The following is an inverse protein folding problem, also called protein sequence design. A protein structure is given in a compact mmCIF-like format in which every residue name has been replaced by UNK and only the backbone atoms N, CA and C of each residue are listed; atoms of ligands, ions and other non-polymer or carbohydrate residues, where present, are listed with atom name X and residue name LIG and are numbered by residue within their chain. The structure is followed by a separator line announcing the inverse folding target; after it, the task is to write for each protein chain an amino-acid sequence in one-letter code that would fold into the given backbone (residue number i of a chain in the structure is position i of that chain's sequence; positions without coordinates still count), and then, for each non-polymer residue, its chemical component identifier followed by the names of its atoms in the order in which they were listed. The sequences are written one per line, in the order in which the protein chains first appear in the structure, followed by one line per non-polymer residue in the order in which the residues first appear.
data_IF_799681368606
#
_entry.id   IF_799681368606
#
_cell.length_a   1.000
_cell.length_b   1.000
_cell.length_c   1.000
_cell.angle_alpha   90.00
_cell.angle_beta   90.00
_cell.angle_gamma   90.00
#
_symmetry.space_group_name_H-M   'P 1'
#
loop_
_entity.id
_entity.type
_entity.pdbx_description
1 polymer ?
#
# COMPACT_ATOMS: atom_id res chain seq x y z
N UNK A 1 9.89 3.93 -13.76
CA UNK A 1 8.41 4.37 -13.98
C UNK A 1 7.77 5.30 -12.80
N UNK A 2 7.04 6.38 -13.12
CA UNK A 2 7.00 7.35 -11.94
C UNK A 2 5.71 6.82 -11.45
N UNK A 3 5.95 6.43 -10.01
CA UNK A 3 5.26 5.98 -9.26
C UNK A 3 4.36 7.00 -8.55
N UNK A 4 4.15 8.04 -8.47
CA UNK A 4 3.10 9.19 -8.24
C UNK A 4 1.95 9.25 -9.27
N UNK A 5 2.64 9.00 -10.86
CA UNK A 5 1.52 9.26 -12.28
C UNK A 5 0.81 7.64 -11.62
N UNK A 6 1.12 6.39 -11.19
CA UNK A 6 0.79 5.53 -11.12
C UNK A 6 -0.53 5.43 -9.91
N UNK A 7 -0.03 5.81 -8.46
CA UNK A 7 -0.73 6.19 -7.39
C UNK A 7 -2.13 7.07 -7.92
N UNK A 8 -1.86 8.34 -8.77
CA UNK A 8 -2.82 9.23 -9.30
C UNK A 8 -3.98 8.31 -10.37
N UNK A 9 -3.02 7.64 -11.54
CA UNK A 9 -4.29 6.83 -12.08
C UNK A 9 -4.96 5.81 -11.11
N UNK A 10 -4.16 4.95 -10.06
CA UNK A 10 -5.23 3.98 -9.52
C UNK A 10 -6.15 4.90 -8.26
N UNK A 11 -6.20 5.91 -8.04
CA UNK A 11 -6.62 6.95 -7.22
C UNK A 11 -7.85 7.37 -8.11
N UNK A 12 -7.96 7.68 -9.50
CA UNK A 12 -8.89 8.20 -10.29
C UNK A 12 -10.16 6.80 -10.26
N UNK A 13 -9.20 5.43 -10.91
CA UNK A 13 -9.80 4.25 -11.10
C UNK A 13 -10.58 3.95 -9.63
N UNK A 14 -9.63 3.81 -8.73
CA UNK A 14 -10.84 3.91 -7.28
C UNK A 14 -11.35 4.74 -6.59
N UNK A 15 -11.69 6.06 -7.32
CA UNK A 15 -12.92 6.71 -6.50
C UNK A 15 -14.38 6.31 -6.89
N UNK A 16 -13.90 5.35 -8.05
CA UNK A 16 -15.76 4.63 -7.79
C UNK A 16 -15.69 3.50 -7.15
N UNK A 17 -14.50 2.58 -6.74
CA UNK A 17 -14.64 1.56 -5.47
C UNK A 17 -14.56 2.37 -4.06
N UNK A 18 -14.12 2.86 -3.67
CA UNK A 18 -13.62 3.97 -2.35
C UNK A 18 -12.88 2.61 -1.11
N UNK A 19 -12.17 2.02 -1.52
CA UNK A 19 -11.45 1.33 -1.16
C UNK A 19 -9.69 1.74 -0.85
N UNK A 20 -9.77 2.04 -0.29
CA UNK A 20 -8.67 2.68 0.62
C UNK A 20 -7.18 1.43 0.81
N UNK A 21 -8.15 0.49 0.85
CA UNK A 21 -6.98 -0.99 0.77
C UNK A 21 -6.11 -0.79 -0.53
N UNK A 22 -6.38 -0.81 -1.71
CA UNK A 22 -5.69 -1.05 -2.62
C UNK A 22 -4.63 -0.11 -3.13
N UNK A 23 -4.78 0.92 -2.54
CA UNK A 23 -3.72 2.43 -2.26
C UNK A 23 -2.85 2.05 -1.64
N UNK A 24 -3.14 1.51 -0.58
CA UNK A 24 -2.43 1.52 0.55
C UNK A 24 -1.49 -0.45 0.05
N UNK A 25 -1.80 -0.89 -0.75
CA UNK A 25 -1.53 -1.78 -1.01
C UNK A 25 -0.14 -1.86 -2.56
N UNK A 26 -0.74 -0.59 -3.26
CA UNK A 26 0.19 0.00 -4.04
C UNK A 26 1.25 0.88 -3.72
N UNK A 27 1.61 1.86 -2.75
CA UNK A 27 2.22 2.34 -1.79
C UNK A 27 3.17 1.35 -1.21
N UNK A 28 2.79 0.23 -0.31
CA UNK A 28 3.70 -0.83 0.39
C UNK A 28 4.18 -1.58 -0.70
N UNK A 29 3.76 -1.83 -2.46
CA UNK A 29 4.58 -2.18 -2.84
C UNK A 29 5.95 -1.64 -3.52
N UNK A 30 5.62 -0.43 -3.61
CA UNK A 30 6.68 0.38 -4.00
C UNK A 30 7.81 0.73 -3.12
N UNK A 31 7.07 1.17 -1.43
CA UNK A 31 7.64 1.20 -0.82
C UNK A 31 8.70 0.19 0.00
N UNK A 32 8.48 -1.21 0.08
CA UNK A 32 8.94 -2.36 0.22
C UNK A 32 10.11 -2.41 -0.81
N UNK A 33 10.58 -1.57 -1.90
CA UNK A 33 11.59 -2.01 -2.31
C UNK A 33 12.88 -1.64 -2.15
N UNK A 34 12.35 -0.53 -1.35
CA UNK A 34 13.77 0.45 -0.63
C UNK A 34 13.67 0.11 1.33
N UNK A 35 12.57 -0.11 1.38
CA UNK A 35 12.50 -0.37 3.13
C UNK A 35 11.46 -1.55 3.61
N UNK A 36 12.08 -2.54 3.91
CA UNK A 36 11.46 -3.93 4.48
C UNK A 36 10.30 -4.06 5.19
N UNK A 37 10.21 -3.38 6.05
CA UNK A 37 9.58 -2.90 6.97
C UNK A 37 8.99 -1.66 6.92
N UNK A 38 7.92 -0.87 6.87
CA UNK A 38 7.21 0.18 6.36
C UNK A 38 6.82 0.75 7.49
N UNK A 39 6.22 1.93 8.33
CA UNK A 39 5.68 2.84 9.13
C UNK A 39 4.79 3.72 8.17
N UNK A 40 3.93 4.51 8.84
CA UNK A 40 3.42 5.65 8.11
C UNK A 40 4.39 6.44 7.34
N UNK A 41 5.83 6.92 8.36
CA UNK A 41 6.29 7.97 7.61
C UNK A 41 7.22 7.63 6.23
N UNK A 42 7.15 6.33 6.28
CA UNK A 42 7.58 6.15 4.61
C UNK A 42 6.72 6.02 3.76
N UNK A 43 5.48 6.20 4.33
CA UNK A 43 4.15 6.41 3.40
C UNK A 43 4.06 7.83 3.22
N UNK A 44 4.17 8.79 3.53
CA UNK A 44 3.92 10.35 3.47
C UNK A 44 4.53 11.20 2.24
N UNK A 45 5.40 10.58 1.62
CA UNK A 45 5.70 10.96 0.15
C UNK A 45 4.24 10.86 -1.10
N UNK A 46 3.64 9.25 -0.40
CA UNK A 46 2.57 9.09 -1.21
C UNK A 46 1.36 9.19 -0.51
N UNK A 47 1.35 10.15 0.28
CA UNK A 47 -0.17 11.23 0.75
C UNK A 47 -0.27 10.55 1.65
N UNK A 48 -0.47 9.65 2.39
CA UNK A 48 -0.96 8.88 3.63
C UNK A 48 -0.63 9.30 4.78
N UNK A 49 -1.73 10.41 5.54
CA UNK A 49 -2.01 10.77 6.51
C UNK A 49 -2.34 9.67 7.87
N UNK A 50 -1.53 9.19 8.71
CA UNK A 50 -1.10 8.66 9.92
C UNK A 50 -2.37 7.69 9.93
N UNK A 51 -3.67 8.27 10.38
CA UNK A 51 -4.33 6.90 10.60
C UNK A 51 -5.64 5.69 9.70
N UNK A 52 -5.07 6.20 8.28
CA UNK A 52 -5.69 5.78 7.59
C UNK A 52 -4.57 4.61 6.98
N UNK A 53 -3.41 4.83 7.16
CA UNK A 53 -2.11 3.50 6.22
C UNK A 53 -2.61 2.66 7.27
N UNK A 54 -2.58 2.56 9.44
CA UNK A 54 -2.78 1.57 9.33
C UNK A 54 -3.96 1.27 9.70
N UNK A 55 -5.17 1.57 9.55
CA UNK A 55 -6.82 1.03 9.46
C UNK A 55 -6.81 0.24 8.13
N UNK A 56 -5.99 1.25 6.89
CA UNK A 56 -5.96 -0.01 5.87
C UNK A 56 -5.45 -1.28 5.68
N UNK A 57 -4.32 -1.35 6.37
CA UNK A 57 -3.05 -2.49 6.64
C UNK A 57 -3.62 -3.70 7.30
N UNK A 58 -4.60 -2.92 8.55
CA UNK A 58 -5.33 -4.26 9.36
C UNK A 58 -6.13 -4.96 8.24
N UNK A 59 -6.99 -4.10 7.49
CA UNK A 59 -7.86 -4.93 6.38
C UNK A 59 -7.20 -5.82 5.51
N UNK A 60 -5.89 -5.14 4.71
CA UNK A 60 -5.49 -5.95 4.03
C UNK A 60 -4.72 -7.33 4.53
N UNK A 61 -3.97 -7.09 5.73
CA UNK A 61 -3.44 -8.38 6.97
C UNK A 61 -4.50 -9.62 6.63
N UNK A 62 -6.20 -8.99 7.49
CA UNK A 62 -7.13 -10.10 7.04
C UNK A 62 -7.27 -10.64 5.95
N UNK A 63 -6.97 -10.26 4.65
CA UNK A 63 -6.78 -10.83 3.48
C UNK A 63 -5.54 -11.82 3.11
N UNK A 64 -4.36 -11.74 3.98
CA UNK A 64 -2.99 -12.29 3.67
C UNK A 64 -2.31 -11.26 2.74
N UNK A 65 -2.66 -10.07 2.98
CA UNK A 65 -1.70 -9.33 1.97
C UNK A 65 -0.74 -8.60 2.08
N UNK A 66 -0.73 -8.53 3.41
CA UNK A 66 0.27 -7.63 3.90
C UNK A 66 0.38 -8.11 5.24
N UNK A 67 1.66 -8.46 6.12
CA UNK A 67 2.26 -8.73 7.57
C UNK A 67 2.38 -7.47 8.58
N UNK A 68 1.82 -7.12 9.56
CA UNK A 68 2.18 -6.29 10.51
C UNK A 68 2.67 -6.85 11.60
N UNK A 69 3.98 -5.87 12.11
CA UNK A 69 4.97 -6.42 13.23
C UNK A 69 4.32 -5.08 14.27
N UNK A 70 4.06 -5.74 14.91
CA UNK A 70 4.39 -4.35 16.33
C UNK A 70 5.80 -4.53 17.15
N UNK A 71 6.68 -3.12 17.50
CA UNK A 71 7.45 -2.90 17.98
C UNK A 71 7.42 -1.66 19.28
N UNK A 72 7.16 -1.74 20.17
CA UNK A 72 6.86 -0.88 21.43
C UNK A 72 5.01 -0.23 20.65
N UNK A 73 5.77 0.90 20.96
CA UNK A 73 4.82 1.89 20.13
C UNK A 73 4.14 2.05 18.69
N UNK A 74 5.17 1.55 17.93
CA UNK A 74 5.29 1.18 16.53
C UNK A 74 4.91 0.17 15.91
N UNK A 75 4.12 0.31 14.67
CA UNK A 75 3.50 -0.78 14.16
C UNK A 75 4.27 -0.95 12.33
N UNK A 76 4.97 -1.33 12.19
CA UNK A 76 5.59 -1.71 10.91
C UNK A 76 4.33 -2.30 10.04
N UNK A 77 4.47 -2.13 8.78
CA UNK A 77 3.75 -3.41 7.70
C UNK A 77 4.91 -3.82 6.56
N UNK A 78 4.74 -4.48 5.99
CA UNK A 78 4.68 -5.21 4.82
C UNK A 78 4.08 -6.13 4.17
N UNK A 79 4.57 -5.75 2.51
CA UNK A 79 3.76 -6.61 2.15
C UNK A 79 4.03 -7.61 1.62
N UNK A 80 3.12 -8.69 1.76
CA UNK A 80 3.66 -10.48 1.48
C UNK A 80 3.52 -10.50 -0.17
N UNK A 81 4.10 -11.90 -0.15
CA UNK A 81 4.30 -12.26 -1.94
C UNK A 81 2.92 -12.42 -2.43
N UNK A 82 1.98 -12.47 -1.92
CA UNK A 82 0.48 -12.49 -2.13
C UNK A 82 0.10 -11.39 -2.50
N UNK A 83 0.10 -10.21 -1.73
CA UNK A 83 0.24 -8.85 -1.91
C UNK A 83 1.01 -8.64 -2.90
N UNK A 84 1.99 -8.96 -3.40
CA UNK A 84 3.10 -8.00 -4.55
C UNK A 84 2.53 -8.93 -5.86
N UNK A 85 1.89 -10.32 -5.53
CA UNK A 85 1.23 -10.98 -7.23
C UNK A 85 0.17 -9.79 -7.97
N UNK A 86 -0.57 -9.62 -6.82
CA UNK A 86 -1.95 -9.03 -6.63
C UNK A 86 -2.04 -7.82 -7.33
N UNK A 87 -1.06 -7.03 -6.84
CA UNK A 87 -0.28 -5.57 -7.79
C UNK A 87 0.42 -5.89 -8.85
N UNK A 88 1.40 -6.43 -9.04
CA UNK A 88 1.97 -7.07 -10.02
C UNK A 88 1.04 -7.50 -11.53
N UNK A 89 -0.28 -7.99 -10.85
CA UNK A 89 -1.70 -8.27 -11.95
C UNK A 89 -2.60 -6.72 -12.17
N UNK A 90 -2.46 -5.92 -11.86
CA UNK A 90 -3.04 -5.06 -11.49
C UNK A 90 -2.60 -3.73 -11.95
N UNK A 91 -1.02 -3.91 -11.76
CA UNK A 91 -0.40 -2.70 -12.14
C UNK A 91 -0.68 -2.49 -13.86
N UNK A 92 -0.48 -3.33 -15.08
CA UNK A 92 -0.77 -3.39 -16.50
C UNK A 92 -1.90 -2.24 -16.55
N UNK A 93 -2.90 -2.36 -15.93
CA UNK A 93 -4.45 -1.95 -15.95
C UNK A 93 -4.65 -0.36 -15.05
N UNK A 94 -3.44 -0.21 -14.94
CA UNK A 94 -3.40 1.17 -13.59
C UNK A 94 -2.27 2.08 -14.55
N UNK A 95 -1.57 1.41 -15.35
CA UNK A 95 -0.29 2.14 -15.82
C UNK A 95 -0.86 2.56 -17.83
N UNK A 96 -1.74 1.72 -18.25
CA UNK A 96 -2.06 2.02 -19.68
C UNK A 96 -2.99 3.53 -19.81
#
# INVERSE_FOLDING_TARGET
MDERAVIEKLDKFLHAVRYDGFRTLFVLYFVNQRVKWADFIDTLDYGYLGPTFYTAAIRLEKLGLVERRRLDIKTYVRITDKGRKLVECLLPHVTQ
#
